data_IF_632002477421
#
_entry.id   IF_632002477421
#
_cell.length_a   1.000
_cell.length_b   1.000
_cell.length_c   1.000
_cell.angle_alpha   90.00
_cell.angle_beta   90.00
_cell.angle_gamma   90.00
#
_symmetry.space_group_name_H-M   'P 1'
#
loop_
_entity.id
_entity.type
_entity.pdbx_description
1 polymer ?
#
# COMPACT_ATOMS: atom_id res chain seq x y z
N UNK A 1 -14.22 -15.65 26.58
CA UNK A 1 -13.17 -15.60 26.19
C UNK A 1 -12.96 -14.84 24.80
N UNK A 2 -13.25 -16.02 23.99
CA UNK A 2 -13.20 -15.41 22.73
C UNK A 2 -14.02 -14.43 21.99
N UNK A 3 -15.43 -14.15 22.05
CA UNK A 3 -15.93 -12.80 22.01
C UNK A 3 -15.64 -11.92 22.96
N UNK A 4 -15.70 -11.83 24.09
CA UNK A 4 -16.12 -10.71 25.43
C UNK A 4 -14.38 -10.25 25.69
N UNK A 5 -13.25 -11.02 25.40
CA UNK A 5 -11.79 -11.18 25.89
C UNK A 5 -11.85 -11.42 27.11
N UNK A 6 -10.06 -11.12 27.19
CA UNK A 6 -9.79 -11.84 28.98
C UNK A 6 -9.38 -10.80 29.63
N UNK A 7 -9.80 -10.75 31.34
CA UNK A 7 -10.03 -9.61 31.81
C UNK A 7 -9.41 -10.33 33.37
N UNK A 8 -8.13 -9.94 33.65
CA UNK A 8 -7.76 -10.03 35.26
C UNK A 8 -8.11 -9.33 36.09
N UNK A 9 -8.58 -9.85 37.23
CA UNK A 9 -9.27 -8.84 38.59
C UNK A 9 -8.29 -8.12 39.55
N UNK A 10 -7.19 -8.94 39.29
CA UNK A 10 -5.93 -8.04 39.82
C UNK A 10 -4.96 -7.41 39.26
N UNK A 11 -4.51 -5.76 39.59
CA UNK A 11 -4.01 -5.04 38.80
C UNK A 11 -2.25 -5.71 39.01
N UNK A 12 -2.00 -6.86 38.63
CA UNK A 12 -0.81 -7.11 38.12
C UNK A 12 0.06 -6.28 37.17
N UNK A 13 0.93 -6.12 36.90
CA UNK A 13 1.71 -5.50 35.33
C UNK A 13 1.62 -6.82 34.08
N UNK A 14 1.12 -7.53 34.50
CA UNK A 14 0.70 -8.76 33.01
C UNK A 14 -0.39 -8.25 32.58
N UNK A 15 -1.61 -7.84 33.22
CA UNK A 15 -2.57 -7.50 33.12
C UNK A 15 -2.76 -6.47 32.17
N UNK A 16 -2.05 -5.37 31.86
CA UNK A 16 -2.07 -4.89 30.49
C UNK A 16 -1.61 -5.32 29.07
N UNK A 17 -0.79 -6.84 29.10
CA UNK A 17 -0.35 -7.52 27.99
C UNK A 17 -1.62 -8.96 27.78
N UNK A 18 -2.18 -9.32 28.70
CA UNK A 18 -3.51 -10.05 28.78
C UNK A 18 -4.65 -9.70 28.65
N UNK A 19 -5.07 -8.41 28.61
CA UNK A 19 -5.91 -7.96 28.38
C UNK A 19 -6.12 -7.86 26.66
N UNK A 20 -6.76 -8.73 26.18
CA UNK A 20 -7.50 -8.70 24.70
C UNK A 20 -8.69 -8.97 24.52
N UNK A 21 -9.09 -7.98 24.28
CA UNK A 21 -11.18 -7.36 24.01
C UNK A 21 -11.68 -8.25 22.91
N UNK A 22 -11.36 -9.30 22.55
CA UNK A 22 -11.20 -10.48 21.43
C UNK A 22 -12.47 -9.87 20.32
N UNK A 23 -13.00 -10.77 19.84
CA UNK A 23 -13.88 -10.69 18.60
C UNK A 23 -14.38 -9.38 18.44
N UNK A 24 -14.67 -8.73 19.87
CA UNK A 24 -15.64 -7.69 19.73
C UNK A 24 -14.19 -6.32 19.29
N UNK A 25 -13.47 -6.67 19.77
CA UNK A 25 -12.50 -5.14 19.65
C UNK A 25 -12.02 -5.65 17.77
N UNK A 26 -12.36 -6.57 17.51
CA UNK A 26 -11.60 -6.58 16.15
C UNK A 26 -13.29 -6.37 14.98
N UNK A 27 -14.60 -6.45 15.27
CA UNK A 27 -15.70 -5.63 15.02
C UNK A 27 -15.07 -4.63 13.89
N UNK A 28 -14.80 -4.19 15.23
CA UNK A 28 -14.19 -2.16 14.55
C UNK A 28 -13.33 -2.06 13.21
N UNK A 29 -12.51 -2.85 12.82
CA UNK A 29 -11.57 -2.87 12.12
C UNK A 29 -12.36 -3.82 10.97
N UNK A 30 -12.91 -4.76 10.87
CA UNK A 30 -13.84 -5.37 10.35
C UNK A 30 -14.98 -4.95 9.34
N UNK A 31 -15.71 -4.15 9.95
CA UNK A 31 -16.50 -2.99 9.77
C UNK A 31 -15.82 -2.22 8.82
N UNK A 32 -14.82 -1.39 9.17
CA UNK A 32 -13.78 -0.61 8.61
C UNK A 32 -13.29 -1.45 7.23
N UNK A 33 -12.79 -2.43 7.48
CA UNK A 33 -12.91 -2.90 6.26
C UNK A 33 -13.86 -3.86 4.66
N UNK A 34 -14.58 -3.54 5.41
CA UNK A 34 -16.28 -4.29 4.88
C UNK A 34 -16.39 -2.72 3.96
N UNK A 35 -16.87 -1.80 4.46
CA UNK A 35 -17.39 -0.66 3.79
C UNK A 35 -16.41 -0.05 2.91
N UNK A 36 -14.64 0.08 3.17
CA UNK A 36 -13.48 0.37 2.29
C UNK A 36 -13.31 -0.41 1.19
N UNK A 37 -14.25 -1.97 1.63
CA UNK A 37 -13.76 -2.73 -0.09
C UNK A 37 -15.13 -2.68 -0.79
N UNK A 38 -16.52 -2.24 -0.08
CA UNK A 38 -17.80 -1.93 -0.90
C UNK A 38 -17.13 -0.61 -1.71
N UNK A 39 -16.29 0.44 -1.41
CA UNK A 39 -15.89 1.53 -1.94
C UNK A 39 -15.55 1.02 -3.36
N UNK A 40 -14.32 0.31 -2.85
CA UNK A 40 -13.32 0.28 -4.31
C UNK A 40 -13.80 -0.60 -5.00
N UNK A 41 -14.85 -1.69 -5.24
CA UNK A 41 -15.88 -2.17 -5.84
C UNK A 41 -16.62 -1.12 -6.92
N UNK A 42 -17.06 0.28 -6.31
CA UNK A 42 -17.70 1.09 -6.94
C UNK A 42 -17.18 1.84 -7.74
N UNK A 43 -16.04 2.59 -7.04
CA UNK A 43 -14.54 2.87 -8.22
C UNK A 43 -14.05 2.09 -9.34
N UNK A 44 -14.29 1.13 -9.54
CA UNK A 44 -13.52 0.28 -10.23
C UNK A 44 -14.63 0.10 -11.20
N UNK A 45 -16.08 0.08 -10.90
CA UNK A 45 -16.77 0.03 -11.97
C UNK A 45 -17.40 1.34 -12.42
N UNK A 46 -17.15 2.47 -11.57
CA UNK A 46 -17.37 3.71 -12.40
C UNK A 46 -16.82 5.01 -13.24
N UNK A 47 -16.07 3.74 -13.94
CA UNK A 47 -14.91 4.62 -14.88
C UNK A 47 -14.47 5.67 -14.63
N UNK A 48 -14.34 6.25 -13.49
CA UNK A 48 -14.15 7.89 -13.15
C UNK A 48 -12.26 7.46 -13.19
N UNK A 49 -11.92 6.61 -13.50
CA UNK A 49 -10.29 6.59 -13.19
C UNK A 49 -10.12 6.90 -14.23
N UNK A 50 -10.76 6.19 -16.05
CA UNK A 50 -10.01 7.03 -17.10
C UNK A 50 -9.80 8.30 -17.00
N UNK A 51 -10.73 9.01 -16.73
CA UNK A 51 -10.22 10.70 -16.43
C UNK A 51 -8.74 10.76 -15.65
N UNK A 52 -8.67 10.59 -14.62
CA UNK A 52 -7.12 10.58 -13.32
C UNK A 52 -6.16 10.13 -14.20
N UNK A 53 -6.51 8.96 -15.42
CA UNK A 53 -5.25 7.90 -16.05
C UNK A 53 -4.75 8.77 -17.17
N UNK A 54 -5.66 9.46 -17.39
CA UNK A 54 -5.62 10.76 -18.78
C UNK A 54 -4.55 11.74 -18.21
N UNK A 55 -4.97 12.65 -17.00
CA UNK A 55 -4.14 13.60 -16.04
C UNK A 55 -3.00 13.13 -15.95
N UNK A 56 -2.54 11.68 -15.21
CA UNK A 56 -1.45 11.20 -14.95
C UNK A 56 -0.52 10.78 -15.81
N UNK A 57 -1.08 10.29 -17.28
CA UNK A 57 -0.28 10.82 -18.52
C UNK A 57 0.06 11.34 -18.72
N UNK A 58 -0.16 12.81 -18.50
CA UNK A 58 0.36 14.49 -18.76
C UNK A 58 1.06 14.55 -17.68
N UNK A 59 1.08 13.93 -16.85
CA UNK A 59 2.83 13.71 -15.69
C UNK A 59 3.55 12.94 -16.48
N UNK A 60 4.51 13.05 -17.51
CA UNK A 60 5.33 12.39 -18.05
C UNK A 60 6.68 12.21 -16.97
N UNK A 61 6.19 11.17 -16.43
CA UNK A 61 7.75 10.90 -15.49
C UNK A 61 8.46 9.55 -16.33
N UNK A 62 9.62 10.41 -16.46
CA UNK A 62 11.08 9.56 -16.86
C UNK A 62 10.99 8.02 -17.23
N UNK A 63 10.67 7.50 -15.93
CA UNK A 63 10.39 5.90 -15.31
C UNK A 63 9.38 5.21 -15.07
N UNK A 64 8.69 4.39 -15.57
CA UNK A 64 7.92 3.51 -15.61
C UNK A 64 7.63 3.25 -13.95
N UNK A 65 8.70 2.90 -13.15
CA UNK A 65 8.77 2.48 -11.88
C UNK A 65 8.23 4.43 -10.78
N UNK A 66 8.76 5.04 -11.40
CA UNK A 66 8.84 6.22 -10.30
C UNK A 66 7.07 6.40 -10.40
N UNK A 67 7.00 6.45 -12.04
CA UNK A 67 5.24 6.73 -11.99
C UNK A 67 4.38 5.57 -11.32
N UNK A 68 4.56 4.76 -11.03
CA UNK A 68 4.51 3.85 -10.46
C UNK A 68 4.15 3.98 -8.60
N UNK A 69 5.24 4.31 -8.37
CA UNK A 69 5.64 4.88 -6.63
C UNK A 69 4.89 6.15 -6.76
N UNK A 70 4.65 6.97 -7.68
CA UNK A 70 4.08 8.27 -7.16
C UNK A 70 2.97 8.53 -7.09
N UNK A 71 2.15 7.35 -8.09
CA UNK A 71 0.91 7.21 -8.08
C UNK A 71 0.19 6.26 -6.90
N UNK A 72 1.35 5.05 -6.69
CA UNK A 72 1.24 4.09 -5.54
C UNK A 72 0.99 4.89 -4.30
N UNK A 73 2.04 5.73 -3.84
CA UNK A 73 1.98 6.24 -2.94
C UNK A 73 0.62 7.25 -2.84
N UNK A 74 0.02 8.25 -3.62
CA UNK A 74 -0.96 8.98 -4.05
C UNK A 74 -2.31 8.12 -3.42
N UNK A 75 -2.30 7.01 -4.28
CA UNK A 75 -3.56 5.88 -4.33
C UNK A 75 -3.54 5.50 -2.69
N UNK A 76 -2.50 4.88 -1.68
CA UNK A 76 -1.70 4.55 -0.79
C UNK A 76 -2.55 6.01 0.44
N UNK A 77 -2.14 7.15 0.00
CA UNK A 77 -2.73 8.55 1.55
C UNK A 77 -4.27 8.39 0.69
N UNK A 78 -5.23 7.98 -0.43
CA UNK A 78 -6.65 8.17 -0.66
C UNK A 78 -6.82 7.01 0.34
N UNK A 79 -5.94 5.84 0.13
CA UNK A 79 -6.87 4.56 0.14
C UNK A 79 -6.68 4.10 1.59
N UNK A 80 -8.35 3.73 2.19
CA UNK A 80 -7.98 3.22 3.75
C UNK A 80 -6.98 2.27 3.75
N UNK A 81 -7.12 1.06 2.35
CA UNK A 81 -6.54 -0.24 2.77
C UNK A 81 -5.58 -0.82 1.88
N UNK A 82 -4.51 -1.48 2.09
CA UNK A 82 -3.04 -1.84 1.06
C UNK A 82 -3.82 -2.60 -0.67
N UNK A 83 -5.52 -2.76 -0.08
CA UNK A 83 -5.87 -3.33 -1.55
C UNK A 83 -6.68 -2.21 -2.59
N UNK A 84 -7.38 -1.22 -2.10
CA UNK A 84 -7.90 0.04 -2.84
C UNK A 84 -6.64 0.30 -3.48
N UNK A 85 -5.05 1.28 -2.58
CA UNK A 85 -3.87 1.32 -3.17
C UNK A 85 -3.73 0.45 -4.38
N UNK A 86 -3.71 -0.62 -4.17
CA UNK A 86 -3.07 -1.30 -4.97
C UNK A 86 -4.25 -1.59 -6.58
N UNK A 87 -5.24 -1.79 -6.21
CA UNK A 87 -6.06 -1.47 -7.21
C UNK A 87 -5.97 -0.68 -8.37
N UNK A 88 -6.38 0.75 -7.44
CA UNK A 88 -6.37 2.14 -8.07
C UNK A 88 -4.98 2.41 -8.88
N UNK A 89 -4.16 1.74 -8.42
CA UNK A 89 -2.72 2.41 -8.77
C UNK A 89 -2.62 1.39 -10.40
N UNK A 90 -2.89 -0.22 -10.03
CA UNK A 90 -2.67 -0.83 -10.73
C UNK A 90 -3.52 -0.13 -12.25
N UNK A 91 -5.02 -0.38 -12.15
CA UNK A 91 -5.48 0.68 -13.06
C UNK A 91 -5.03 1.91 -14.24
N UNK A 92 -4.36 2.49 -12.60
CA UNK A 92 -4.16 4.23 -13.48
C UNK A 92 -2.46 3.89 -14.08
N UNK A 93 -1.93 2.70 -13.70
CA UNK A 93 -0.61 2.48 -14.67
C UNK A 93 -0.26 1.46 -15.29
N UNK A 94 -1.72 0.79 -15.59
CA UNK A 94 -2.10 -0.59 -16.85
C UNK A 94 -1.44 -0.18 -18.04
N UNK A 95 -1.80 1.29 -18.56
CA UNK A 95 -1.81 1.40 -19.95
C UNK A 95 -0.38 1.59 -20.21
N UNK A 96 0.72 1.92 -19.28
CA UNK A 96 2.00 1.97 -19.69
C UNK A 96 3.13 1.14 -19.55
N UNK A 97 2.54 0.31 -19.08
CA UNK A 97 2.74 -1.49 -19.12
C UNK A 97 2.18 -2.62 -20.53
N UNK A 98 1.50 -1.89 -21.25
CA UNK A 98 0.81 -2.91 -22.41
C UNK A 98 1.62 -2.91 -23.41
N UNK A 99 2.30 -1.96 -23.57
CA UNK A 99 3.42 -1.84 -25.10
C UNK A 99 4.40 -3.41 -24.37
N UNK A 100 4.91 -4.14 -23.81
CA UNK A 100 5.46 -5.14 -23.32
C UNK A 100 4.95 -6.39 -23.09
N UNK A 101 5.26 -7.12 -23.43
CA UNK A 101 5.13 -8.93 -23.79
C UNK A 101 5.20 -9.32 -22.29
N UNK A 102 6.09 -8.88 -21.75
CA UNK A 102 6.32 -8.71 -20.35
C UNK A 102 5.92 -7.68 -19.34
N UNK A 103 4.94 -6.81 -19.52
CA UNK A 103 4.33 -5.68 -19.29
C UNK A 103 3.74 -5.79 -18.10
N UNK A 104 2.77 -7.26 -17.81
CA UNK A 104 2.01 -7.11 -16.76
C UNK A 104 2.98 -8.03 -15.47
N UNK A 105 3.92 -8.58 -15.84
CA UNK A 105 4.88 -9.10 -14.74
C UNK A 105 5.37 -7.93 -14.35
N UNK A 106 5.75 -6.90 -14.89
CA UNK A 106 6.51 -5.82 -14.60
C UNK A 106 6.33 -4.71 -13.84
N UNK A 107 4.20 -4.78 -14.10
CA UNK A 107 3.66 -4.34 -13.41
C UNK A 107 3.48 -4.79 -12.09
N UNK A 108 3.25 -5.84 -12.03
CA UNK A 108 3.04 -6.88 -10.59
C UNK A 108 3.91 -6.60 -9.75
N UNK A 109 5.23 -6.69 -10.19
CA UNK A 109 6.70 -6.49 -9.59
C UNK A 109 6.98 -5.13 -9.25
N UNK A 110 6.21 -3.96 -10.13
CA UNK A 110 6.49 -2.57 -9.84
C UNK A 110 5.54 -2.43 -8.35
N UNK A 111 4.19 -2.65 -8.17
CA UNK A 111 3.27 -2.34 -7.23
C UNK A 111 3.47 -3.29 -6.09
N UNK A 112 4.59 -4.48 -6.23
CA UNK A 112 4.67 -5.12 -4.83
C UNK A 112 6.14 -4.46 -4.33
N UNK A 113 6.79 -3.98 -5.09
CA UNK A 113 7.69 -3.54 -4.72
C UNK A 113 7.70 -1.72 -4.07
N UNK A 114 6.62 -1.16 -4.32
CA UNK A 114 6.29 0.14 -4.26
C UNK A 114 4.88 0.41 -3.12
N UNK A 115 4.01 -0.04 -3.94
CA UNK A 115 2.65 0.33 -3.02
C UNK A 115 2.42 -0.69 -1.84
N UNK A 116 2.71 -2.21 -2.25
CA UNK A 116 2.31 -3.39 -0.88
C UNK A 116 3.41 -2.50 0.07
N UNK A 117 4.55 -2.00 -0.19
CA UNK A 117 5.98 -2.09 0.86
C UNK A 117 5.37 -0.82 1.20
N UNK A 118 4.85 0.59 0.80
CA UNK A 118 4.59 1.98 1.36
C UNK A 118 3.11 1.61 1.90
N UNK A 119 2.32 0.88 1.77
CA UNK A 119 1.12 1.10 2.56
C UNK A 119 0.88 0.91 3.91
N UNK A 120 1.54 0.30 4.84
CA UNK A 120 1.93 0.51 6.12
C UNK A 120 2.37 1.28 6.77
N UNK A 121 3.17 2.65 6.02
CA UNK A 121 3.82 3.47 6.43
C UNK A 121 3.12 4.67 6.73
N UNK A 122 1.87 4.58 5.83
CA UNK A 122 0.31 5.57 6.14
C UNK A 122 -0.12 5.78 7.43
N UNK A 123 -0.42 5.80 8.27
CA UNK A 123 -0.65 6.05 9.52
C UNK A 123 -1.96 5.68 9.79
N UNK A 124 -2.60 5.87 8.35
CA UNK A 124 -4.78 5.65 8.69
C UNK A 124 -4.92 4.24 8.09
N UNK A 125 -3.39 3.63 7.34
CA UNK A 125 -4.01 2.88 6.24
C UNK A 125 -4.07 1.15 7.44
N UNK A 126 -5.18 0.10 7.31
CA UNK A 126 -5.12 -0.84 8.16
C UNK A 126 -3.69 -2.00 8.39
N UNK A 127 -3.31 -1.28 7.02
CA UNK A 127 -2.06 -2.34 7.04
C UNK A 127 -1.26 -2.53 8.19
N UNK A 128 -0.83 -1.20 8.46
CA UNK A 128 -0.01 -0.76 9.29
C UNK A 128 -0.45 -0.67 10.65
N UNK A 129 -1.77 -0.32 10.70
CA UNK A 129 -2.60 0.04 12.02
C UNK A 129 -2.99 -0.85 12.81
N UNK A 130 -3.18 -2.20 12.32
CA UNK A 130 -3.76 -3.74 12.53
C UNK A 130 -2.42 -4.13 13.48
N UNK A 131 -1.63 -4.18 12.87
CA UNK A 131 -0.08 -4.66 13.49
C UNK A 131 0.35 -4.06 14.93
N UNK A 132 0.30 -2.59 14.06
CA UNK A 132 0.18 -1.90 15.29
C UNK A 132 -0.55 -1.69 16.33
N UNK A 133 -1.52 -1.82 16.60
CA UNK A 133 -2.71 -2.15 17.85
C UNK A 133 -2.54 -3.13 18.70
N UNK A 134 -2.16 -4.40 17.54
CA UNK A 134 -2.16 -5.46 18.46
C UNK A 134 -0.89 -5.68 19.31
N UNK A 135 0.22 -4.74 18.99
CA UNK A 135 1.83 -4.65 19.55
C UNK A 135 1.47 -3.56 20.77
N UNK A 136 0.66 -2.96 20.73
CA UNK A 136 0.15 -2.00 21.57
C UNK A 136 1.28 -0.70 21.67
N UNK A 137 1.36 -0.64 19.85
CA UNK A 137 2.44 0.35 19.77
C UNK A 137 1.94 1.86 19.18
N UNK A 138 2.15 2.87 19.22
CA UNK A 138 2.05 4.10 18.74
C UNK A 138 2.15 4.34 17.47
N UNK A 139 1.77 4.72 16.43
CA UNK A 139 2.17 5.53 15.27
C UNK A 139 3.62 5.92 14.85
N UNK A 140 4.32 6.06 15.99
CA UNK A 140 6.16 6.13 16.45
C UNK A 140 6.99 5.04 16.16
N UNK A 141 6.56 3.70 15.36
CA UNK A 141 7.07 2.79 14.69
C UNK A 141 7.65 2.55 13.28
N UNK A 142 6.59 4.17 12.70
CA UNK A 142 6.95 4.38 11.37
C UNK A 142 8.52 4.58 10.45
N UNK A 143 9.11 5.47 11.52
CA UNK A 143 10.36 5.65 11.21
C UNK A 143 11.77 4.30 11.97
N UNK A 144 11.37 3.91 12.75
CA UNK A 144 11.66 2.72 12.53
C UNK A 144 11.55 0.68 11.69
N UNK A 145 10.54 0.86 10.51
CA UNK A 145 9.86 0.34 9.64
C UNK A 145 11.24 0.46 8.29
N UNK A 146 12.43 0.31 8.92
CA UNK A 146 13.85 0.33 7.71
C UNK A 146 13.32 -0.44 6.56
N UNK A 147 13.08 -1.95 6.64
CA UNK A 147 12.95 -2.74 5.39
C UNK A 147 11.66 -2.01 4.90
N UNK A 148 10.79 -1.65 4.83
CA UNK A 148 9.65 -1.18 4.10
C UNK A 148 10.40 -0.02 3.25
N UNK A 149 11.24 0.73 3.80
CA UNK A 149 11.70 2.04 3.03
C UNK A 149 13.10 1.43 2.11
N UNK A 150 13.83 0.64 2.83
CA UNK A 150 14.73 -0.36 2.17
C UNK A 150 14.18 -0.30 0.64
N UNK A 151 13.46 -1.54 0.62
CA UNK A 151 12.99 -2.03 -1.01
C UNK A 151 12.94 -1.12 -1.87
N UNK A 152 12.16 -0.25 -1.68
CA UNK A 152 11.40 0.95 -2.90
C UNK A 152 13.13 1.58 -3.11
N UNK A 153 13.53 1.81 -2.24
CA UNK A 153 15.22 2.36 -2.50
C UNK A 153 16.26 0.99 -3.24
N UNK A 154 16.23 0.13 -3.00
CA UNK A 154 17.13 -0.74 -3.34
C UNK A 154 16.50 -0.95 -5.02
N UNK A 155 15.24 -0.88 -5.04
CA UNK A 155 14.98 -1.82 -6.49
C UNK A 155 14.57 0.01 -7.11
N UNK A 156 14.69 1.13 -7.29
CA UNK A 156 15.03 2.05 -7.57
C UNK A 156 16.85 2.67 -7.62
N UNK A 157 17.80 2.36 -6.93
CA UNK A 157 19.03 1.83 -7.45
C UNK A 157 19.20 0.99 -8.84
N UNK A 158 18.59 -0.41 -8.65
CA UNK A 158 18.42 -1.83 -9.31
C UNK A 158 18.45 -0.77 -10.56
N UNK A 159 17.17 -0.46 -10.72
CA UNK A 159 16.65 0.15 -12.02
C UNK A 159 17.05 1.70 -12.68
N UNK A 160 18.05 2.01 -11.46
CA UNK A 160 19.39 3.17 -11.92
C UNK A 160 20.41 2.53 -12.55
N UNK A 161 20.93 1.56 -12.03
CA UNK A 161 22.15 0.97 -12.57
C UNK A 161 21.80 -0.18 -13.47
N UNK A 162 20.81 -0.66 -13.69
CA UNK A 162 20.34 -1.66 -15.02
C UNK A 162 20.04 -0.90 -16.27
N UNK A 163 20.00 0.55 -16.30
CA UNK A 163 19.89 1.67 -17.39
C UNK A 163 21.20 1.79 -17.63
N UNK A 164 21.59 1.03 -19.11
CA UNK A 164 23.10 1.76 -19.73
C UNK A 164 22.54 3.07 -19.91
N UNK A 165 23.32 4.30 -20.41
CA UNK A 165 23.17 5.00 -20.89
C UNK A 165 22.74 4.75 -22.87
N UNK A 166 21.04 5.47 -22.45
CA UNK A 166 21.09 5.06 -24.24
C UNK A 166 22.00 5.67 -25.25
N UNK A 167 23.13 4.65 -25.67
CA UNK A 167 23.41 5.30 -26.80
C UNK A 167 22.73 5.70 -27.97
N UNK A 168 22.51 7.16 -27.99
CA UNK A 168 21.52 7.62 -29.37
C UNK A 168 22.82 7.24 -30.06
N UNK A 169 22.34 5.61 -30.99
CA UNK A 169 22.15 5.45 -32.31
C UNK A 169 21.55 6.78 -32.82
N UNK A 170 22.23 7.53 -33.37
CA UNK A 170 21.90 8.15 -34.72
C UNK A 170 21.80 7.35 -35.73
N UNK A 171 20.97 7.03 -36.49
CA UNK A 171 20.90 7.00 -38.07
C UNK A 171 19.25 7.22 -38.51
#
# INVERSE_FOLDING_TARGET
>A
FMVLGFHLTENTPLNSILLGGGVVSMLKVSLVVIISTAFVGIFAGTRTLETIQVLLERFKSRSNFLSTLLVGLGAAIFGCTQTIAILLTQELVEQKYKENEKGNYKLALDLENTVVVISPLIPWNIAGLVPATILMTDLGFIPYAFYLYLIPLLNLIHIRLSQPPKLKLCN
#
